data_IF_600250995698
#
_entry.id   IF_600250995698
#
_cell.length_a   1.000
_cell.length_b   1.000
_cell.length_c   1.000
_cell.angle_alpha   90.00
_cell.angle_beta   90.00
_cell.angle_gamma   90.00
#
_symmetry.space_group_name_H-M   'P 1'
#
loop_
_entity.id
_entity.type
_entity.pdbx_description
1 polymer ?
#
# COMPACT_ATOMS: atom_id res chain seq x y z
N UNK A 1 10.94 12.51 -24.68
CA UNK A 1 9.80 11.31 -24.88
C UNK A 1 8.85 12.07 -24.14
N UNK A 2 7.43 11.61 -25.03
CA UNK A 2 6.12 12.22 -25.40
C UNK A 2 5.47 11.44 -23.96
N UNK A 3 4.50 12.17 -23.41
CA UNK A 3 3.78 11.79 -22.33
C UNK A 3 2.94 10.80 -22.81
N UNK A 4 2.89 9.85 -22.10
CA UNK A 4 1.56 8.58 -22.68
C UNK A 4 0.43 8.63 -22.91
N UNK A 5 -0.58 8.62 -23.17
CA UNK A 5 -1.84 8.17 -23.24
C UNK A 5 -2.54 7.53 -22.83
N UNK A 6 -2.05 6.36 -22.14
CA UNK A 6 -2.28 5.15 -20.76
C UNK A 6 -2.09 5.47 -20.02
N UNK A 7 -3.14 5.86 -19.40
CA UNK A 7 -3.53 6.40 -17.47
C UNK A 7 -2.23 5.52 -16.20
N UNK A 8 -1.48 6.26 -15.69
CA UNK A 8 -0.63 5.66 -15.16
C UNK A 8 -0.97 5.37 -13.60
N UNK A 9 -0.40 4.68 -12.89
CA UNK A 9 -0.79 4.24 -11.33
C UNK A 9 0.52 3.61 -10.32
N UNK A 10 0.76 4.10 -9.34
CA UNK A 10 1.51 3.23 -8.69
C UNK A 10 1.14 2.53 -7.17
N UNK A 11 1.07 1.85 -7.39
CA UNK A 11 0.79 1.07 -5.96
C UNK A 11 1.76 0.67 -5.15
N UNK A 12 1.90 1.42 -4.17
CA UNK A 12 3.21 0.83 -3.11
C UNK A 12 2.72 0.02 -2.16
N UNK A 13 4.20 -0.95 -1.55
CA UNK A 13 3.47 -2.41 -0.79
C UNK A 13 2.69 -3.49 -1.73
N UNK A 14 2.93 -3.79 -3.48
CA UNK A 14 2.03 -4.58 -4.06
C UNK A 14 2.12 -5.94 -4.18
N UNK A 15 3.62 -6.38 -3.79
CA UNK A 15 4.00 -7.63 -3.73
C UNK A 15 2.70 -8.84 -3.32
N UNK A 16 1.37 -8.45 -2.77
CA UNK A 16 0.90 -9.33 -2.29
C UNK A 16 -0.51 -9.02 -1.75
N UNK A 17 -1.53 -9.72 -1.21
CA UNK A 17 -2.75 -9.15 -0.48
C UNK A 17 -3.11 -8.35 -1.26
N UNK A 18 -3.80 -6.79 -0.44
CA UNK A 18 -4.64 -5.85 -0.88
C UNK A 18 -3.87 -4.63 -2.25
N UNK A 19 -2.58 -4.49 -1.72
CA UNK A 19 -1.64 -4.37 -2.54
C UNK A 19 -1.77 -4.72 -4.25
N UNK A 20 -1.40 -6.26 -3.99
CA UNK A 20 -1.45 -6.79 -5.07
C UNK A 20 -3.08 -7.14 -6.07
N UNK A 21 -3.82 -6.89 -5.33
CA UNK A 21 -5.49 -7.27 -5.85
C UNK A 21 -5.94 -5.83 -6.39
N UNK A 22 -5.31 -4.23 -5.64
CA UNK A 22 -5.81 -2.95 -6.53
C UNK A 22 -4.39 -3.06 -7.79
N UNK A 23 -3.75 -3.86 -7.92
CA UNK A 23 -3.04 -3.17 -8.45
C UNK A 23 -3.15 -4.13 -9.96
N UNK A 24 -3.85 -5.31 -9.47
CA UNK A 24 -4.78 -5.97 -10.74
C UNK A 24 -5.88 -5.84 -11.39
N UNK A 25 -6.72 -4.83 -10.26
CA UNK A 25 -7.92 -4.22 -10.61
C UNK A 25 -7.60 -3.32 -11.77
N UNK A 26 -6.32 -2.60 -11.34
CA UNK A 26 -6.02 -0.85 -12.24
C UNK A 26 -5.70 -1.76 -13.49
N UNK A 27 -4.72 -2.84 -14.00
CA UNK A 27 -4.54 -3.50 -15.23
C UNK A 27 -5.74 -3.32 -15.50
N UNK A 28 -7.47 -4.39 -15.05
CA UNK A 28 -8.11 -4.44 -15.47
C UNK A 28 -8.71 -3.00 -16.25
N UNK A 29 -8.63 -2.00 -15.99
CA UNK A 29 -8.83 -1.12 -16.23
C UNK A 29 -8.10 -0.40 -17.34
N UNK A 30 -6.61 -1.02 -18.10
CA UNK A 30 -5.61 -0.64 -19.11
C UNK A 30 -4.63 -0.02 -18.50
N UNK A 31 -4.25 0.38 -17.14
CA UNK A 31 -3.44 1.06 -16.85
C UNK A 31 -1.88 0.63 -17.21
N UNK A 32 -1.07 1.70 -16.67
CA UNK A 32 0.42 1.23 -16.77
C UNK A 32 0.09 1.09 -14.93
N UNK A 33 0.61 0.14 -14.60
CA UNK A 33 0.92 0.19 -12.92
C UNK A 33 2.26 -0.59 -12.48
N UNK A 34 2.38 0.82 -12.02
CA UNK A 34 4.15 0.71 -11.15
C UNK A 34 3.74 -0.43 -9.52
N UNK A 35 4.21 -1.27 -9.75
CA UNK A 35 4.13 -2.49 -8.43
C UNK A 35 5.65 -2.04 -7.62
N UNK A 36 5.66 -1.35 -6.44
CA UNK A 36 6.69 -1.36 -5.35
C UNK A 36 7.02 -2.38 -4.12
N UNK A 37 8.06 -2.76 -3.79
CA UNK A 37 7.66 -3.19 -2.48
C UNK A 37 9.26 -4.14 -2.65
N UNK A 38 9.78 -4.90 -1.81
CA UNK A 38 10.94 -5.29 -1.44
C UNK A 38 11.08 -6.81 -1.76
N UNK A 39 9.81 -7.62 -2.25
CA UNK A 39 10.09 -9.07 -2.35
C UNK A 39 10.20 -8.78 -4.03
N UNK A 40 11.66 -9.36 -4.27
CA UNK A 40 11.50 -9.62 -5.52
C UNK A 40 12.10 -11.24 -6.04
N UNK A 41 11.96 -12.21 -4.43
CA UNK A 41 11.97 -13.09 -4.58
C UNK A 41 10.86 -13.85 -3.71
N UNK A 42 10.16 -15.09 -4.02
CA UNK A 42 9.35 -15.52 -2.77
C UNK A 42 9.84 -15.82 -1.82
N UNK A 43 8.90 -15.81 -0.78
CA UNK A 43 9.53 -16.41 0.75
C UNK A 43 10.51 -15.38 1.65
N UNK A 44 10.72 -13.65 0.71
CA UNK A 44 11.16 -12.95 1.71
C UNK A 44 10.18 -12.24 2.20
N UNK A 45 9.26 -12.40 2.05
CA UNK A 45 8.11 -11.68 3.34
C UNK A 45 8.16 -13.40 4.30
N UNK A 46 7.60 -12.88 5.66
CA UNK A 46 7.26 -13.89 6.38
C UNK A 46 6.02 -13.85 6.60
N UNK A 47 5.10 -14.88 7.35
CA UNK A 47 3.77 -14.85 8.11
C UNK A 47 3.79 -14.56 9.41
N UNK A 48 3.00 -14.65 10.38
CA UNK A 48 2.96 -14.60 11.60
C UNK A 48 3.49 -16.04 12.63
N UNK A 49 3.53 -16.93 11.72
CA UNK A 49 4.18 -17.96 12.41
C UNK A 49 5.66 -18.09 11.73
N UNK A 50 6.09 -17.48 10.89
CA UNK A 50 7.99 -17.38 10.22
C UNK A 50 7.54 -17.86 9.00
N UNK A 51 6.27 -18.72 8.48
CA UNK A 51 6.40 -19.59 7.10
C UNK A 51 6.56 -18.22 6.16
N UNK A 52 7.38 -18.91 4.59
CA UNK A 52 7.60 -17.96 3.87
C UNK A 52 6.13 -17.46 3.47
N UNK A 53 6.08 -16.22 3.09
CA UNK A 53 4.35 -15.99 1.92
C UNK A 53 5.15 -16.00 0.37
N UNK A 54 3.72 -16.47 -0.13
CA UNK A 54 4.12 -16.01 -1.63
C UNK A 54 3.84 -14.66 -2.45
N UNK A 55 4.37 -14.33 -3.64
CA UNK A 55 3.97 -13.35 -4.13
C UNK A 55 5.63 -12.29 -4.43
N UNK A 56 5.31 -11.76 -5.02
CA UNK A 56 6.48 -10.74 -5.86
C UNK A 56 6.39 -9.40 -6.07
N UNK A 57 7.27 -8.61 -6.53
CA UNK A 57 6.71 -7.40 -7.31
C UNK A 57 6.59 -7.60 -8.53
N UNK A 58 7.34 -8.69 -9.07
CA UNK A 58 7.31 -9.20 -10.41
C UNK A 58 6.26 -10.50 -11.00
N UNK A 59 5.53 -11.34 -9.75
CA UNK A 59 4.26 -11.50 -10.09
C UNK A 59 3.10 -11.18 -10.18
N UNK A 60 3.16 -9.70 -8.91
CA UNK A 60 2.06 -9.31 -9.14
C UNK A 60 2.43 -8.21 -10.88
N UNK A 61 3.09 -7.39 -11.12
CA UNK A 61 3.40 -7.10 -12.54
C UNK A 61 2.87 -7.80 -13.35
N UNK A 62 2.95 -8.91 -13.47
CA UNK A 62 2.85 -10.37 -14.40
C UNK A 62 1.34 -10.17 -14.22
N UNK A 63 0.81 -10.75 -13.35
CA UNK A 63 -1.12 -10.45 -12.89
C UNK A 63 -1.46 -9.20 -13.82
N UNK A 64 -1.01 -8.12 -13.44
CA UNK A 64 -1.19 -6.56 -14.28
C UNK A 64 -1.41 -6.64 -15.68
N UNK A 65 -0.63 -7.28 -16.18
CA UNK A 65 -0.12 -7.37 -17.88
C UNK A 65 -0.97 -8.59 -18.40
N UNK A 66 -1.42 -9.54 -17.53
CA UNK A 66 -2.08 -10.68 -18.17
C UNK A 66 -3.91 -10.08 -18.31
N UNK A 67 -4.59 -9.41 -16.74
CA UNK A 67 -5.36 -8.34 -16.52
C UNK A 67 -5.56 -7.20 -17.66
N UNK A 68 -4.76 -7.23 -18.43
CA UNK A 68 -4.89 -6.27 -19.64
C UNK A 68 -4.57 -4.71 -19.89
N UNK A 69 -3.64 -4.77 -18.39
CA UNK A 69 -2.57 -3.60 -18.27
C UNK A 69 -1.20 -3.63 -19.03
N UNK A 70 -0.55 -2.90 -18.28
CA UNK A 70 0.95 -3.17 -18.41
C UNK A 70 1.94 -3.19 -16.84
N UNK A 71 1.97 -4.45 -16.56
CA UNK A 71 2.44 -4.32 -14.95
C UNK A 71 4.45 -3.75 -14.72
N UNK A 72 4.63 -3.03 -14.22
CA UNK A 72 6.35 -2.66 -13.90
C UNK A 72 6.60 -2.36 -12.91
N UNK A 73 7.47 -3.78 -12.43
CA UNK A 73 8.00 -3.80 -11.14
C UNK A 73 9.14 -3.10 -10.79
N UNK A 74 9.05 -2.22 -9.81
CA UNK A 74 10.30 -1.28 -9.34
C UNK A 74 10.84 -1.68 -7.67
N UNK A 75 11.77 -2.33 -7.53
CA UNK A 75 12.21 -2.64 -6.11
C UNK A 75 12.20 -1.23 -5.49
N UNK A 76 11.88 -1.15 -4.19
CA UNK A 76 11.66 -0.21 -3.48
C UNK A 76 11.08 -0.66 -2.21
N UNK A 77 12.53 0.10 -1.16
CA UNK A 77 12.52 -0.14 0.24
C UNK A 77 11.76 1.46 0.65
N UNK A 78 10.30 1.22 1.18
CA UNK A 78 9.62 2.21 1.45
C UNK A 78 9.92 3.02 2.81
N UNK A 79 11.09 2.57 3.26
CA UNK A 79 12.23 3.32 4.36
C UNK A 79 13.18 4.32 4.33
N UNK A 80 13.34 4.23 2.74
CA UNK A 80 14.39 4.43 2.04
C UNK A 80 14.17 5.69 1.57
N UNK A 81 14.14 6.96 1.52
CA UNK A 81 13.43 8.21 0.95
C UNK A 81 14.53 8.12 -0.98
N UNK A 82 15.90 8.13 -0.72
CA UNK A 82 16.18 7.77 -1.83
C UNK A 82 15.76 6.52 -2.90
N UNK A 83 15.41 5.82 -2.55
CA UNK A 83 14.74 4.54 -3.09
C UNK A 83 12.56 5.09 -3.60
N UNK A 84 12.72 5.83 -2.65
CA UNK A 84 11.29 6.60 -3.04
C UNK A 84 11.58 7.36 -4.66
N UNK A 85 12.49 8.46 -4.14
CA UNK A 85 12.36 9.32 -4.69
C UNK A 85 13.20 8.51 -6.48
N UNK A 86 13.41 7.49 -6.48
CA UNK A 86 14.39 6.98 -7.51
C UNK A 86 12.71 5.85 -8.68
N UNK A 87 11.88 5.58 -7.56
CA UNK A 87 11.00 5.32 -8.18
C UNK A 87 9.96 6.28 -9.35
N UNK A 88 9.83 7.53 -8.21
CA UNK A 88 8.91 8.93 -9.10
C UNK A 88 10.09 9.59 -10.44
N UNK A 89 11.77 9.20 -10.16
CA UNK A 89 12.07 10.04 -11.42
C UNK A 89 11.83 8.60 -12.55
N UNK A 90 11.77 7.60 -12.25
CA UNK A 90 11.43 6.48 -13.06
C UNK A 90 9.79 6.61 -14.09
N UNK A 91 9.20 6.76 -13.04
CA UNK A 91 7.99 7.01 -13.60
C UNK A 91 7.78 8.65 -14.11
N UNK A 92 8.39 9.44 -14.24
CA UNK A 92 8.67 10.84 -14.90
C UNK A 92 9.30 10.70 -16.17
N UNK A 93 10.58 9.60 -15.91
CA UNK A 93 11.50 9.39 -17.40
C UNK A 93 10.65 8.63 -18.53
N UNK A 94 9.59 7.24 -17.72
CA UNK A 94 8.87 6.73 -18.63
C UNK A 94 7.68 7.16 -19.26
N UNK A 95 7.17 7.20 -18.45
CA UNK A 95 5.61 7.85 -18.18
C UNK A 95 5.43 9.39 -18.51
N UNK A 96 6.10 10.11 -17.97
CA UNK A 96 6.14 11.77 -17.84
C UNK A 96 4.38 12.17 -17.47
N UNK A 97 4.06 11.15 -16.87
CA UNK A 97 2.43 11.58 -16.17
C UNK A 97 2.33 10.68 -14.75
N UNK A 98 1.62 10.65 -14.05
CA UNK A 98 1.18 9.64 -12.53
C UNK A 98 -0.46 10.13 -12.34
N UNK A 99 -1.36 9.43 -12.51
CA UNK A 99 -3.13 9.30 -12.18
C UNK A 99 -3.30 9.41 -11.13
N UNK A 100 -2.62 8.32 -11.08
CA UNK A 100 -3.38 7.58 -9.16
C UNK A 100 -1.78 6.86 -8.62
N UNK A 101 -1.67 7.44 -7.25
CA UNK A 101 -0.57 6.78 -5.79
C UNK A 101 -1.56 6.23 -4.70
N UNK A 102 -1.56 4.87 -4.87
CA UNK A 102 -2.04 4.46 -3.80
C UNK A 102 -0.75 3.76 -2.80
N UNK A 103 -1.26 4.44 -1.53
CA UNK A 103 -0.40 4.45 -0.49
C UNK A 103 -1.07 3.29 0.08
N UNK A 104 -0.26 1.95 0.16
CA UNK A 104 -0.49 1.03 0.73
C UNK A 104 0.32 0.06 1.19
N UNK A 105 2.08 0.52 1.47
CA UNK A 105 2.93 -0.06 1.74
C UNK A 105 2.96 0.32 3.52
N UNK A 106 3.16 -1.03 3.90
CA UNK A 106 2.75 -1.15 5.38
C UNK A 106 4.12 -1.75 5.85
N UNK A 107 4.54 -1.38 7.17
CA UNK A 107 5.35 -2.60 8.07
C UNK A 107 4.15 -3.37 8.80
N UNK A 108 4.27 -4.99 8.90
CA UNK A 108 3.42 -5.80 9.68
C UNK A 108 4.47 -6.04 10.63
N UNK A 109 4.60 -6.07 12.01
CA UNK A 109 5.49 -6.15 12.95
C UNK A 109 4.96 -8.05 13.45
N UNK A 110 6.16 -8.90 13.57
CA UNK A 110 5.73 -10.00 14.26
C UNK A 110 3.97 -10.29 15.18
N UNK A 111 4.48 -9.15 16.41
CA UNK A 111 3.49 -9.10 17.42
C UNK A 111 2.26 -7.88 17.21
N UNK A 112 2.18 -7.84 15.80
CA UNK A 112 1.02 -7.06 15.46
C UNK A 112 -0.25 -7.18 16.34
N UNK A 113 -0.59 -8.41 16.27
CA UNK A 113 -1.69 -9.08 16.30
C UNK A 113 -1.78 -9.71 17.83
N UNK A 114 -0.40 -9.67 18.43
CA UNK A 114 -0.27 -10.48 19.95
C UNK A 114 -1.45 -9.52 20.98
N UNK A 115 -1.81 -9.98 21.29
CA UNK A 115 -2.59 -9.63 22.38
C UNK A 115 -1.85 -8.97 23.79
N UNK A 116 -0.44 -8.81 23.59
CA UNK A 116 0.38 -7.96 24.61
C UNK A 116 0.39 -7.08 24.67
N UNK A 117 -0.09 -6.32 25.79
CA UNK A 117 0.20 -4.57 25.97
C UNK A 117 1.31 -4.13 25.16
N UNK A 118 0.83 -3.06 24.73
CA UNK A 118 1.81 -2.17 23.67
C UNK A 118 3.55 -2.13 24.74
N UNK A 119 3.43 -2.10 25.67
CA UNK A 119 5.10 -1.97 26.60
C UNK A 119 5.47 -2.92 26.52
N UNK A 120 4.82 -4.65 26.10
CA UNK A 120 5.80 -5.63 26.40
C UNK A 120 5.81 -5.80 24.69
N UNK A 121 6.02 -5.62 23.94
CA UNK A 121 6.13 -5.60 22.48
C UNK A 121 7.26 -5.02 22.63
N UNK A 122 7.93 -5.20 21.25
CA UNK A 122 9.05 -5.06 20.90
C UNK A 122 9.60 -3.70 20.17
N UNK A 123 10.03 -2.67 20.63
CA UNK A 123 10.07 -0.93 20.74
C UNK A 123 10.30 -1.25 18.84
N UNK A 124 10.80 -2.23 17.93
CA UNK A 124 10.45 -2.02 16.41
C UNK A 124 9.31 -2.27 15.97
N UNK A 125 8.47 -2.30 16.72
CA UNK A 125 6.87 -2.46 16.22
C UNK A 125 6.38 -1.03 15.94
N UNK A 126 7.54 0.32 16.33
CA UNK A 126 7.22 1.12 15.81
C UNK A 126 7.47 1.52 14.12
N UNK A 127 8.08 0.61 13.78
CA UNK A 127 8.36 1.34 12.84
C UNK A 127 7.42 0.80 11.61
N UNK A 128 5.79 0.75 12.13
CA UNK A 128 4.95 0.49 11.55
C UNK A 128 4.64 2.58 11.06
N UNK A 129 4.77 3.15 11.99
CA UNK A 129 5.08 4.77 11.64
C UNK A 129 5.76 5.20 10.92
N UNK A 130 7.18 4.73 10.43
CA UNK A 130 8.03 4.54 9.54
C UNK A 130 7.48 3.84 8.07
N UNK A 131 7.00 2.76 7.81
CA UNK A 131 6.70 2.24 6.97
C UNK A 131 4.80 2.21 6.96
N UNK A 132 4.19 3.02 6.67
CA UNK A 132 2.96 3.22 6.93
C UNK A 132 2.47 4.48 6.93
N UNK A 133 2.88 5.31 7.45
CA UNK A 133 2.58 6.82 7.95
C UNK A 133 3.51 7.53 7.47
N UNK A 134 4.75 7.84 7.89
CA UNK A 134 5.44 8.82 7.21
C UNK A 134 6.28 8.08 5.79
N UNK A 135 6.53 7.44 5.38
CA UNK A 135 6.73 6.66 4.33
C UNK A 135 5.52 7.25 3.00
N UNK A 136 3.73 7.68 3.64
CA UNK A 136 2.57 7.56 3.05
C UNK A 136 2.86 9.18 2.42
N UNK A 137 3.59 9.43 3.26
CA UNK A 137 3.89 11.27 3.10
C UNK A 137 4.70 11.82 2.46
N UNK A 138 5.74 10.64 2.18
CA UNK A 138 6.92 11.17 1.06
C UNK A 138 6.65 10.45 -0.03
N UNK A 139 5.35 9.87 -0.15
CA UNK A 139 5.05 9.44 -1.37
C UNK A 139 4.21 9.95 -2.07
N UNK A 140 3.51 10.81 -1.30
CA UNK A 140 2.54 11.58 -1.77
C UNK A 140 3.23 13.16 -2.02
N UNK A 141 4.41 13.67 -1.68
CA UNK A 141 4.96 14.46 -1.69
C UNK A 141 5.87 14.28 -3.23
N UNK A 142 6.60 13.50 -3.31
CA UNK A 142 6.58 13.16 -4.57
C UNK A 142 5.63 13.02 -5.80
N UNK A 143 4.48 12.55 -5.61
CA UNK A 143 3.28 12.21 -6.55
C UNK A 143 2.78 13.70 -6.79
N UNK A 144 2.34 14.90 -5.35
CA UNK A 144 1.80 15.86 -5.58
C UNK A 144 2.80 16.81 -6.82
N UNK A 145 4.11 16.88 -6.83
CA UNK A 145 5.11 17.10 -7.60
C UNK A 145 4.71 17.08 -9.17
N UNK A 146 4.31 16.04 -9.40
CA UNK A 146 3.78 15.59 -10.59
C UNK A 146 2.55 15.78 -10.85
N UNK A 147 1.57 15.21 -10.37
CA UNK A 147 0.06 15.51 -10.26
C UNK A 147 -0.20 17.51 -10.57
N UNK A 148 0.42 17.92 -9.23
CA UNK A 148 -0.24 19.45 -9.47
C UNK A 148 0.40 20.20 -10.75
N UNK A 149 1.40 20.14 -11.45
CA UNK A 149 1.53 20.66 -12.69
C UNK A 149 1.02 20.14 -13.51
N UNK A 150 0.40 18.91 -13.54
CA UNK A 150 -0.31 17.37 -14.76
C UNK A 150 -1.54 18.64 -14.98
N UNK A 151 -2.40 19.12 -13.74
CA UNK A 151 -3.73 19.66 -13.11
C UNK A 151 -5.01 18.59 -12.72
N UNK A 152 -4.13 17.06 -12.65
CA UNK A 152 -4.71 16.14 -12.54
C UNK A 152 -4.07 14.90 -11.46
N UNK A 153 -5.18 14.09 -11.00
CA UNK A 153 -4.59 13.07 -10.19
C UNK A 153 -5.44 12.92 -8.77
N UNK A 154 -4.74 11.88 -8.38
CA UNK A 154 -5.49 11.10 -6.62
C UNK A 154 -4.73 10.20 -6.08
N UNK A 155 -4.63 10.93 -5.04
CA UNK A 155 -3.71 10.23 -3.64
C UNK A 155 -4.63 8.85 -3.10
N UNK A 156 -4.40 8.01 -3.31
CA UNK A 156 -5.26 6.99 -2.42
C UNK A 156 -4.88 6.73 -1.08
N UNK A 157 -5.07 6.29 -0.15
CA UNK A 157 -4.15 5.84 1.49
C UNK A 157 -5.33 4.74 1.83
N UNK A 158 -4.28 3.26 1.69
CA UNK A 158 -5.48 2.71 2.83
C UNK A 158 -5.16 2.54 4.04
N UNK A 159 -6.44 2.81 4.27
CA UNK A 159 -7.00 3.30 6.18
C UNK A 159 -7.91 1.86 6.28
N UNK A 160 -8.07 2.60 7.89
CA UNK A 160 -9.44 1.01 8.66
C UNK A 160 -10.01 1.37 9.63
N UNK A 161 -10.93 1.26 10.29
CA UNK A 161 -11.47 1.23 11.40
C UNK A 161 -10.71 2.02 12.81
N UNK A 162 -9.30 1.11 12.45
CA UNK A 162 -8.20 1.39 13.85
C UNK A 162 -7.73 2.92 13.53
N UNK A 163 -8.54 3.91 13.08
CA UNK A 163 -8.48 4.90 12.77
C UNK A 163 -9.45 5.70 14.14
N UNK A 164 -10.24 4.99 14.45
CA UNK A 164 -11.35 5.42 15.92
C UNK A 164 -11.35 4.25 16.40
N UNK A 165 -11.19 3.50 16.52
CA UNK A 165 -11.30 2.53 17.54
C UNK A 165 -10.10 1.56 18.17
N UNK A 166 -9.95 0.86 18.88
CA UNK A 166 -8.76 0.06 19.41
C UNK A 166 -9.03 -1.18 18.41
N UNK A 167 -7.49 -0.95 17.88
CA UNK A 167 -7.49 -2.36 16.64
C UNK A 167 -6.07 -2.31 16.95
N UNK A 168 -5.37 -3.55 17.21
CA UNK A 168 -3.56 -4.08 17.03
C UNK A 168 -2.46 -3.63 18.11
N UNK A 169 -3.23 -2.01 18.68
CA UNK A 169 -2.11 -1.11 19.34
C UNK A 169 -2.30 0.12 18.95
N UNK A 170 -1.32 0.82 19.73
CA UNK A 170 -1.30 2.21 19.40
C UNK A 170 -0.66 2.51 18.61
N UNK A 171 0.46 1.84 18.10
CA UNK A 171 1.16 2.12 16.51
C UNK A 171 -0.14 2.05 15.58
N UNK A 172 -0.77 0.96 15.11
CA UNK A 172 -1.55 0.72 14.57
C UNK A 172 -2.53 1.69 14.14
N UNK A 173 -3.24 2.10 15.84
CA UNK A 173 -4.02 3.43 15.45
C UNK A 173 -3.40 4.54 15.62
N UNK A 174 -2.81 4.99 15.67
CA UNK A 174 -1.52 5.83 15.14
C UNK A 174 -1.59 6.16 13.71
N UNK A 175 -1.15 4.99 13.10
CA UNK A 175 -1.16 5.36 11.66
C UNK A 175 -1.31 5.38 10.98
N UNK A 176 -3.33 4.54 10.81
CA UNK A 176 -4.45 4.94 10.73
C UNK A 176 -5.30 6.14 10.62
N UNK A 177 -4.97 6.66 11.86
CA UNK A 177 -5.90 8.08 11.93
C UNK A 177 -4.79 9.15 11.50
N UNK A 178 -3.58 8.92 11.24
CA UNK A 178 -2.64 10.16 10.84
C UNK A 178 -2.34 9.87 9.16
N UNK A 179 -3.15 8.40 8.69
CA UNK A 179 -3.43 8.66 7.51
C UNK A 179 -4.51 9.23 6.57
N UNK A 180 -5.48 9.17 7.66
CA UNK A 180 -6.82 9.60 7.52
C UNK A 180 -6.60 11.27 7.43
N UNK A 181 -6.23 11.85 8.32
CA UNK A 181 -5.71 12.97 8.47
C UNK A 181 -5.01 13.51 7.34
N UNK A 182 -3.74 12.83 7.26
CA UNK A 182 -3.13 13.53 5.69
C UNK A 182 -4.15 13.55 4.20
N UNK A 183 -5.35 12.66 4.25
CA UNK A 183 -6.34 12.64 3.04
C UNK A 183 -6.85 13.69 3.39
N UNK A 184 -7.52 14.17 3.97
CA UNK A 184 -8.03 15.03 4.84
C UNK A 184 -7.05 16.57 4.64
N UNK A 185 -5.69 16.75 4.99
CA UNK A 185 -5.33 18.28 4.25
C UNK A 185 -4.66 17.98 3.27
N UNK A 186 -4.64 17.22 3.01
CA UNK A 186 -3.24 17.28 1.70
C UNK A 186 -4.87 17.95 0.37
N UNK A 187 -6.01 16.73 0.83
CA UNK A 187 -7.35 17.42 0.04
C UNK A 187 -7.64 18.93 0.57
N UNK A 188 -7.29 19.61 1.43
CA UNK A 188 -7.46 20.74 1.98
C UNK A 188 -6.58 21.62 0.74
N UNK A 189 -4.84 21.16 0.95
CA UNK A 189 -3.86 22.26 0.13
C UNK A 189 -4.17 21.89 -0.95
N UNK A 190 -4.80 20.61 -1.67
CA UNK A 190 -4.87 20.37 -3.16
C UNK A 190 -5.67 21.32 -3.53
N UNK A 191 -6.75 22.18 -2.95
CA UNK A 191 -7.93 22.52 -3.60
C UNK A 191 -7.62 23.79 -4.76
N UNK A 192 -8.07 23.28 -6.08
CA UNK A 192 -8.35 24.39 -7.41
C UNK A 192 -6.72 23.76 -8.36
N UNK A 193 -6.04 22.78 -7.67
CA UNK A 193 -5.11 21.80 -8.92
C UNK A 193 -5.68 21.20 -9.38
N UNK A 194 -6.65 19.81 -8.90
CA UNK A 194 -7.57 19.12 -9.75
C UNK A 194 -6.69 17.83 -9.22
N UNK A 195 -6.00 17.54 -8.04
CA UNK A 195 -5.53 17.17 -7.79
C UNK A 195 -6.23 16.55 -6.39
N UNK A 196 -7.00 15.50 -6.07
CA UNK A 196 -7.61 14.48 -4.74
C UNK A 196 -6.75 14.03 -3.95
N UNK A 197 -7.19 13.62 -2.92
CA UNK A 197 -6.86 12.88 -1.32
C UNK A 197 -7.53 12.26 -0.74
N UNK A 198 -7.76 10.80 -1.03
CA UNK A 198 -8.97 9.88 0.20
C UNK A 198 -8.59 9.04 1.08
N UNK A 199 -8.67 8.91 2.49
CA UNK A 199 -8.38 7.84 2.75
C UNK A 199 -9.30 6.49 2.46
N UNK A 200 -9.46 5.47 2.29
CA UNK A 200 -10.19 4.05 1.77
C UNK A 200 -10.35 3.04 2.81
N UNK A 201 -11.02 3.11 3.74
CA UNK A 201 -11.20 2.03 4.82
C UNK A 201 -11.72 1.10 4.32
N UNK A 202 -10.59 0.08 3.91
CA UNK A 202 -10.68 -1.62 3.44
C UNK A 202 -11.83 -2.36 5.08
N UNK A 203 -12.25 -3.04 4.63
CA UNK A 203 -12.99 -4.15 5.54
C UNK A 203 -11.63 -5.05 5.99
N UNK A 204 -12.50 -6.58 5.80
CA UNK A 204 -11.65 -7.62 6.56
C UNK A 204 -11.03 -7.84 4.67
N UNK A 205 -9.90 -8.91 5.06
CA UNK A 205 -9.85 -8.76 3.45
C UNK A 205 -8.81 -10.46 3.37
N UNK A 206 -9.63 -11.35 2.69
CA UNK A 206 -8.58 -12.54 2.19
C UNK A 206 -7.20 -12.83 1.67
N UNK A 207 -6.39 -12.25 2.32
CA UNK A 207 -5.41 -11.71 2.18
C UNK A 207 -4.47 -13.16 2.66
N UNK A 208 -3.12 -13.52 2.25
CA UNK A 208 -2.21 -14.37 2.17
C UNK A 208 -1.66 -14.41 3.66
N UNK A 209 -1.75 -13.33 4.43
CA UNK A 209 -1.26 -12.98 5.68
C UNK A 209 -2.81 -13.52 6.63
N UNK A 210 -3.70 -12.73 6.13
CA UNK A 210 -4.70 -13.05 6.87
C UNK A 210 -5.32 -14.42 6.71
N UNK A 211 -5.16 -15.38 5.98
CA UNK A 211 -5.51 -17.13 5.58
C UNK A 211 -4.34 -17.97 6.56
N UNK A 212 -3.60 -17.28 6.49
CA UNK A 212 -2.54 -18.20 7.59
C UNK A 212 -2.87 -17.84 8.89
N UNK A 213 -3.30 -17.14 9.39
CA UNK A 213 -3.50 -16.31 10.84
C UNK A 213 -4.91 -17.09 10.93
N UNK A 214 -5.74 -17.38 10.07
CA UNK A 214 -7.07 -18.06 10.41
C UNK A 214 -6.88 -19.61 10.39
N UNK A 215 -5.84 -20.12 9.17
CA UNK A 215 -5.41 -21.59 10.16
C UNK A 215 -4.60 -22.10 11.59
N UNK A 216 -4.31 -20.54 11.90
CA UNK A 216 -3.60 -21.25 13.03
C UNK A 216 -4.15 -20.39 14.19
N UNK A 217 -5.42 -19.93 14.08
CA UNK A 217 -6.34 -19.29 15.17
C UNK A 217 -7.75 -19.48 14.43
N UNK A 218 -8.37 -20.35 14.16
CA UNK A 218 -9.43 -20.16 13.74
C UNK A 218 -10.61 -19.89 14.56
N UNK A 219 -11.18 -19.97 16.35
CA UNK A 219 -11.68 -19.12 16.34
C UNK A 219 -11.75 -17.96 16.41
N UNK A 220 -10.67 -17.47 16.35
CA UNK A 220 -10.71 -15.97 16.22
C UNK A 220 -10.81 -15.49 14.63
N UNK A 221 -10.97 -16.15 13.69
CA UNK A 221 -10.88 -15.45 12.50
C UNK A 221 -12.25 -15.82 12.14
N UNK A 222 -12.78 -16.88 12.37
CA UNK A 222 -13.73 -17.45 11.49
C UNK A 222 -15.27 -16.42 10.97
N UNK A 223 -15.36 -15.19 12.23
CA UNK A 223 -16.98 -14.60 11.57
C UNK A 223 -16.21 -13.65 10.74
N UNK A 224 -14.50 -12.97 10.96
CA UNK A 224 -13.87 -12.44 10.01
C UNK A 224 -14.15 -12.86 9.09
N UNK A 225 -13.52 -13.92 8.50
CA UNK A 225 -13.48 -14.85 7.38
C UNK A 225 -14.72 -14.91 6.79
N UNK A 226 -16.22 -15.08 7.17
CA UNK A 226 -17.36 -15.27 6.65
C UNK A 226 -17.62 -13.68 5.65
N UNK A 227 -16.85 -12.97 6.03
CA UNK A 227 -17.60 -11.07 5.63
C UNK A 227 -16.05 -10.50 4.93
N UNK A 228 -14.77 -11.20 4.72
CA UNK A 228 -13.83 -10.95 4.50
C UNK A 228 -14.13 -10.86 2.65
N UNK A 229 -13.41 -9.84 2.18
CA UNK A 229 -13.68 -10.46 0.94
C UNK A 229 -12.49 -10.27 0.03
N UNK A 230 -12.63 -11.11 -1.10
CA UNK A 230 -10.92 -11.26 -2.00
C UNK A 230 -10.32 -10.26 -2.66
N UNK A 231 -9.01 -9.65 -2.16
CA UNK A 231 -8.38 -8.62 -2.91
C UNK A 231 -8.29 -8.96 -3.91
#
# INVERSE_FOLDING_TARGET
MGITDTPVALVTGASRGAGAGIARALGRHGMRVYVTGRAETVGKARGWDGAPLPGTIHSTAAEVTVAGGEGVALRCDHADDRQVAAVFEEIQRHSGRLDILVNNATMIHPELISPKPFWQKGLDAAGILEVGLRSAYVASWHAAHIMVPQGSGLIAFGSSFGANCYMHGPGYGAQKAGIDKFAHDMQHDFSNTGVNAVSIWMGPLKTERALMAAEVHPEQYEEIMKVAETP
#
